data_IF_581514154585
#
_entry.id   IF_581514154585
#
_cell.length_a   1.000
_cell.length_b   1.000
_cell.length_c   1.000
_cell.angle_alpha   90.00
_cell.angle_beta   90.00
_cell.angle_gamma   90.00
#
_symmetry.space_group_name_H-M   'P 1'
#
loop_
_entity.id
_entity.type
_entity.pdbx_description
1 polymer ?
#
# COMPACT_ATOMS: atom_id res chain seq x y z
N UNK A 1 80.33 -18.73 9.44
CA UNK A 1 79.52 -17.79 10.75
C UNK A 1 78.46 -17.38 9.11
N UNK A 2 76.88 -17.77 8.51
CA UNK A 2 76.74 -18.15 7.52
C UNK A 2 76.21 -16.29 7.27
N UNK A 3 75.76 -15.91 6.32
CA UNK A 3 75.46 -14.49 5.74
C UNK A 3 73.98 -14.79 5.41
N UNK A 4 72.73 -14.67 5.41
CA UNK A 4 71.38 -14.22 4.85
C UNK A 4 71.00 -12.78 4.49
N UNK A 5 70.89 -12.98 2.88
CA UNK A 5 70.54 -11.80 2.59
C UNK A 5 69.12 -11.30 3.13
N UNK A 6 68.69 -10.25 2.47
CA UNK A 6 67.76 -9.41 3.30
C UNK A 6 66.85 -9.27 1.99
N UNK A 7 65.85 -10.19 1.70
CA UNK A 7 64.33 -9.40 0.55
C UNK A 7 63.79 -8.03 0.99
N UNK A 8 63.95 -7.47 -0.06
CA UNK A 8 62.80 -6.44 -0.15
C UNK A 8 61.75 -6.67 -0.61
N UNK A 9 60.86 -6.90 0.25
CA UNK A 9 59.68 -6.70 -0.76
C UNK A 9 58.78 -5.55 -1.01
N UNK A 10 58.70 -4.98 -2.12
CA UNK A 10 58.23 -4.25 -2.46
C UNK A 10 56.29 -4.64 -2.51
N UNK A 11 55.88 -4.22 -1.48
CA UNK A 11 54.17 -4.63 -1.70
C UNK A 11 53.29 -3.45 -3.05
N UNK A 12 52.89 -3.65 -4.04
CA UNK A 12 52.59 -3.01 -4.94
C UNK A 12 50.47 -3.04 -4.79
N UNK A 13 50.55 -1.45 -3.65
CA UNK A 13 49.35 -1.60 -3.59
C UNK A 13 47.69 -1.27 -4.75
N UNK A 14 47.03 -2.39 -4.98
CA UNK A 14 46.50 -2.63 -6.54
C UNK A 14 45.07 -2.04 -5.64
N UNK A 15 44.83 -1.35 -5.95
CA UNK A 15 43.61 -0.37 -5.70
C UNK A 15 42.74 -0.73 -7.20
N UNK A 16 41.88 -1.81 -7.12
CA UNK A 16 40.30 -2.42 -7.66
C UNK A 16 39.76 -1.04 -7.21
N UNK A 17 39.17 0.22 -8.44
CA UNK A 17 38.52 0.74 -8.13
C UNK A 17 37.36 0.15 -8.17
N UNK A 18 35.97 -0.36 -7.27
CA UNK A 18 34.71 -0.91 -7.50
C UNK A 18 34.14 0.65 -7.95
N UNK A 19 33.70 0.50 -9.22
CA UNK A 19 32.33 1.02 -9.35
C UNK A 19 30.90 0.25 -9.08
N UNK A 20 30.43 0.78 -7.94
CA UNK A 20 29.33 0.85 -7.79
C UNK A 20 28.03 1.47 -8.26
N UNK A 21 27.85 0.51 -9.01
CA UNK A 21 26.38 0.53 -9.91
C UNK A 21 25.59 0.25 -8.77
N UNK A 22 25.05 1.51 -8.04
CA UNK A 22 23.54 1.73 -7.41
C UNK A 22 22.78 0.79 -8.45
N UNK A 23 21.96 0.57 -8.60
CA UNK A 23 21.06 -0.44 -8.63
C UNK A 23 19.89 0.32 -8.05
N UNK A 24 19.06 1.43 -8.88
CA UNK A 24 18.33 1.79 -8.20
C UNK A 24 17.10 1.17 -7.62
N UNK A 25 16.74 0.84 -6.35
CA UNK A 25 15.78 0.21 -5.92
C UNK A 25 14.40 0.93 -6.34
N UNK A 26 13.92 -0.08 -7.43
CA UNK A 26 12.53 -0.14 -8.05
C UNK A 26 11.71 0.71 -6.98
N UNK A 27 11.25 1.68 -6.88
CA UNK A 27 9.79 2.50 -6.97
C UNK A 27 8.66 1.97 -6.54
N UNK A 28 8.98 0.31 -6.60
CA UNK A 28 7.40 -0.35 -5.86
C UNK A 28 7.92 -1.00 -4.77
N UNK A 29 8.75 -1.13 -4.13
CA UNK A 29 8.94 -1.30 -2.57
C UNK A 29 8.48 -0.36 -1.71
N UNK A 30 7.41 -0.58 -0.92
CA UNK A 30 7.05 0.46 0.08
C UNK A 30 5.50 0.91 -0.30
N UNK A 31 4.70 0.41 -0.66
CA UNK A 31 3.32 0.34 0.04
C UNK A 31 3.28 -0.68 0.92
N UNK A 32 3.38 0.59 2.13
CA UNK A 32 2.89 -0.17 3.59
C UNK A 32 1.75 -0.15 3.50
N UNK A 33 0.78 -1.33 3.17
CA UNK A 33 -0.26 -1.68 3.06
C UNK A 33 -0.95 -1.98 4.50
N UNK A 34 -1.69 -1.09 5.22
CA UNK A 34 -1.99 -1.14 6.61
C UNK A 34 -2.94 -2.39 6.72
N UNK A 35 -2.61 -3.42 6.98
CA UNK A 35 -2.70 -4.67 7.43
C UNK A 35 -2.45 -4.65 8.98
N UNK A 36 -3.59 -4.12 10.16
CA UNK A 36 -3.68 -4.67 11.26
C UNK A 36 -3.34 -6.04 11.55
N UNK A 37 -2.42 -6.50 12.93
CA UNK A 37 -2.24 -7.44 13.02
C UNK A 37 -2.30 -7.87 14.79
N UNK A 38 -2.10 -8.62 15.23
CA UNK A 38 -2.01 -9.11 16.74
C UNK A 38 -1.42 -11.04 16.63
N UNK A 39 -0.15 -11.24 17.24
CA UNK A 39 0.60 -12.47 17.14
C UNK A 39 0.88 -12.80 18.12
N UNK A 40 0.43 -13.93 18.58
CA UNK A 40 0.78 -14.86 19.81
C UNK A 40 1.73 -15.97 19.59
N UNK A 41 3.15 -15.82 20.16
CA UNK A 41 4.17 -17.00 19.79
C UNK A 41 4.72 -16.96 18.91
N UNK A 42 4.84 -15.45 17.79
CA UNK A 42 5.64 -15.12 16.78
C UNK A 42 6.02 -13.81 16.55
N UNK A 43 6.62 -13.51 15.54
CA UNK A 43 7.10 -12.24 14.74
C UNK A 43 6.58 -12.27 13.45
N UNK A 44 6.14 -11.12 12.85
CA UNK A 44 6.08 -11.21 11.35
C UNK A 44 7.56 -10.24 11.04
N UNK A 45 7.88 -10.80 9.94
CA UNK A 45 9.40 -10.64 9.28
C UNK A 45 9.24 -9.87 8.02
N UNK A 46 8.30 -9.94 7.46
CA UNK A 46 7.00 -9.35 6.02
C UNK A 46 5.74 -9.68 5.88
N UNK A 47 5.74 -8.96 5.36
CA UNK A 47 4.68 -9.21 4.65
C UNK A 47 4.19 -8.54 3.69
N UNK A 48 4.10 -9.18 2.59
CA UNK A 48 4.17 -8.75 1.04
C UNK A 48 2.75 -9.36 -0.02
N UNK A 49 2.17 -8.12 -0.57
CA UNK A 49 1.28 -8.98 -1.63
C UNK A 49 1.73 -9.40 -2.98
N UNK A 50 1.06 -10.63 -3.21
CA UNK A 50 1.84 -11.53 -4.79
C UNK A 50 0.65 -10.96 -5.41
N UNK A 51 0.52 -10.07 -6.41
CA UNK A 51 -0.68 -9.56 -7.22
C UNK A 51 -0.53 -10.73 -8.18
N UNK A 52 0.23 -11.22 -8.87
CA UNK A 52 0.13 -11.84 -9.77
C UNK A 52 -0.53 -13.56 -9.49
N UNK A 53 -0.12 -14.15 -7.90
CA UNK A 53 -0.69 -14.64 -7.50
C UNK A 53 -1.66 -14.92 -6.70
N UNK A 54 -1.85 -13.53 -6.55
CA UNK A 54 -3.77 -13.07 -6.01
C UNK A 54 -3.43 -13.42 -4.21
N UNK A 55 -2.10 -13.36 -3.77
CA UNK A 55 -1.88 -13.78 -2.10
C UNK A 55 -1.19 -12.96 -1.77
N UNK A 56 -1.90 -12.74 -0.60
CA UNK A 56 -0.87 -11.95 0.79
C UNK A 56 0.02 -13.07 1.52
N UNK A 57 1.26 -13.03 1.47
CA UNK A 57 2.77 -13.40 1.39
C UNK A 57 2.93 -13.21 2.56
N UNK A 58 3.40 -14.05 4.37
CA UNK A 58 3.67 -13.66 5.11
C UNK A 58 4.76 -14.24 6.21
N UNK A 59 5.93 -13.71 5.99
CA UNK A 59 6.81 -14.40 6.87
C UNK A 59 7.24 -13.93 8.07
N UNK A 60 7.25 -15.09 9.04
CA UNK A 60 7.27 -15.24 10.35
C UNK A 60 8.33 -15.98 10.96
N UNK A 61 8.83 -15.40 12.19
CA UNK A 61 9.45 -16.51 13.23
C UNK A 61 8.17 -17.17 14.11
N UNK A 62 8.34 -17.97 14.18
CA UNK A 62 7.31 -18.76 15.56
C UNK A 62 8.71 -18.96 16.58
N UNK A 63 7.72 -19.18 17.74
CA UNK A 63 8.63 -19.15 18.66
C UNK A 63 7.91 -19.97 19.65
N UNK A 64 6.87 -20.44 19.38
CA UNK A 64 5.93 -21.60 20.20
C UNK A 64 4.59 -21.89 19.16
N UNK A 65 3.79 -22.91 19.26
CA UNK A 65 2.34 -23.15 18.67
C UNK A 65 1.80 -21.67 19.02
N UNK A 66 0.82 -21.07 18.11
CA UNK A 66 0.18 -19.85 18.31
C UNK A 66 -1.16 -19.55 17.13
N UNK A 67 -1.20 -18.51 17.20
CA UNK A 67 -2.11 -17.62 16.50
C UNK A 67 -1.78 -16.11 15.75
N UNK A 68 -2.01 -15.71 14.28
CA UNK A 68 -2.15 -14.80 14.07
C UNK A 68 -3.46 -14.12 13.85
N UNK A 69 -4.31 -13.22 14.19
CA UNK A 69 -5.04 -12.66 13.83
C UNK A 69 -4.85 -11.56 13.13
N UNK A 70 -5.22 -11.37 11.48
CA UNK A 70 -5.33 -10.01 10.78
C UNK A 70 -6.28 -9.84 10.56
N UNK A 71 -6.47 -8.20 10.51
CA UNK A 71 -7.93 -7.60 10.02
C UNK A 71 -6.99 -6.96 8.80
N UNK A 72 -7.98 -7.71 7.78
CA UNK A 72 -7.44 -7.18 6.04
C UNK A 72 -8.39 -6.33 5.28
N UNK A 73 -7.88 -5.48 4.78
CA UNK A 73 -8.98 -4.70 3.92
C UNK A 73 -8.93 -5.41 2.52
N UNK A 74 -9.90 -4.93 2.35
CA UNK A 74 -10.67 -6.15 1.49
C UNK A 74 -10.28 -5.32 0.51
N UNK A 75 -10.21 -4.01 0.61
CA UNK A 75 -8.93 -3.33 -0.81
C UNK A 75 -7.82 -4.08 -1.28
N UNK A 76 -7.26 -4.75 -0.27
CA UNK A 76 -5.69 -5.19 -0.48
C UNK A 76 -5.77 -5.91 -1.03
N UNK A 77 -7.06 -7.61 -0.41
CA UNK A 77 -7.50 -8.58 -0.87
C UNK A 77 -8.24 -9.10 -0.26
N UNK A 78 -9.19 -9.64 -1.40
CA UNK A 78 -10.64 -10.10 -0.86
C UNK A 78 -11.03 -11.47 -1.83
N UNK A 79 -11.99 -12.45 -0.87
CA UNK A 79 -12.23 -13.46 -1.26
C UNK A 79 -14.20 -13.52 -1.56
N UNK A 80 -14.41 -13.44 -3.08
CA UNK A 80 -15.65 -13.31 -3.11
C UNK A 80 -15.95 -13.91 -4.26
N UNK A 81 -17.36 -14.72 -4.62
CA UNK A 81 -18.01 -14.93 -5.40
C UNK A 81 -19.29 -14.45 -6.02
N UNK A 82 -19.69 -14.22 -7.27
CA UNK A 82 -21.33 -14.01 -7.15
C UNK A 82 -21.76 -12.96 -6.52
N UNK A 83 -20.71 -11.41 -5.93
CA UNK A 83 -20.79 -10.76 -5.35
C UNK A 83 -20.92 -10.88 -3.90
N UNK A 84 -20.72 -12.18 -2.98
CA UNK A 84 -20.91 -12.62 -1.23
C UNK A 84 -19.56 -13.08 -1.22
N UNK A 85 -19.49 -12.94 -0.04
CA UNK A 85 -18.09 -13.50 0.23
C UNK A 85 -17.70 -14.51 -0.01
N UNK A 86 -16.91 -14.94 -0.43
CA UNK A 86 -16.81 -16.62 -0.48
C UNK A 86 -15.36 -16.67 0.75
N UNK A 87 -14.53 -17.71 0.85
CA UNK A 87 -13.65 -18.35 1.72
C UNK A 87 -12.28 -18.21 1.00
N UNK A 88 -11.21 -17.86 1.83
CA UNK A 88 -9.32 -17.83 1.22
C UNK A 88 -9.17 -18.75 1.72
N UNK A 89 -8.13 -19.19 0.22
CA UNK A 89 -7.86 -20.76 0.63
C UNK A 89 -6.74 -20.01 1.79
N UNK A 90 -6.40 -20.91 2.76
CA UNK A 90 -4.47 -20.18 3.74
C UNK A 90 -3.71 -21.65 3.50
N UNK A 91 -2.31 -21.75 3.33
CA UNK A 91 -1.00 -22.17 3.50
C UNK A 91 -0.19 -21.85 4.44
N UNK A 92 0.25 -22.89 4.96
CA UNK A 92 1.21 -22.90 5.76
C UNK A 92 2.17 -23.83 5.65
N UNK A 93 3.81 -23.03 5.11
CA UNK A 93 4.67 -23.62 4.63
C UNK A 93 4.12 -24.46 3.17
N UNK A 94 3.03 -23.82 2.67
CA UNK A 94 2.94 -24.63 1.09
C UNK A 94 1.56 -25.67 1.20
N UNK A 95 1.34 -25.90 2.55
CA UNK A 95 0.26 -26.96 2.99
C UNK A 95 -1.22 -26.32 3.30
N UNK A 96 -2.01 -26.50 2.94
CA UNK A 96 -3.48 -25.84 3.11
C UNK A 96 -3.73 -26.37 4.67
N UNK A 97 -4.11 -25.12 5.20
CA UNK A 97 -4.83 -25.30 6.58
C UNK A 97 -6.16 -24.07 6.83
N UNK A 98 -6.54 -24.92 7.81
CA UNK A 98 -7.97 -23.85 8.69
C UNK A 98 -7.58 -22.85 8.82
N UNK A 99 -8.44 -22.00 9.25
CA UNK A 99 -8.67 -20.45 9.84
C UNK A 99 -10.12 -20.28 10.30
N UNK A 100 -9.73 -19.29 11.21
CA UNK A 100 -11.41 -18.76 11.54
C UNK A 100 -11.61 -17.50 11.36
N UNK A 101 -13.31 -16.82 10.95
CA UNK A 101 -13.13 -15.48 10.47
C UNK A 101 -14.05 -15.32 11.61
N UNK A 102 -13.93 -14.10 12.11
CA UNK A 102 -14.89 -14.01 13.78
C UNK A 102 -15.51 -12.39 13.27
N UNK A 103 -15.28 -11.35 12.87
CA UNK A 103 -15.54 -10.04 12.92
C UNK A 103 -15.36 -9.15 11.09
N UNK A 104 -15.62 -9.73 9.97
CA UNK A 104 -15.99 -9.31 9.03
C UNK A 104 -17.02 -8.25 8.84
N UNK A 105 -16.66 -6.90 8.35
CA UNK A 105 -16.96 -5.83 8.02
C UNK A 105 -17.11 -5.37 6.35
N UNK A 106 -17.69 -4.75 6.31
CA UNK A 106 -17.80 -3.85 4.70
C UNK A 106 -16.42 -4.18 3.61
N UNK A 107 -15.75 -3.44 4.82
CA UNK A 107 -14.31 -2.90 4.04
C UNK A 107 -13.14 -4.01 4.57
N UNK A 108 -13.43 -4.99 5.59
CA UNK A 108 -12.20 -5.67 5.86
C UNK A 108 -12.62 -7.23 6.46
N UNK A 109 -11.92 -8.29 6.32
CA UNK A 109 -12.08 -9.48 6.99
C UNK A 109 -11.15 -9.47 7.90
N UNK A 110 -11.48 -10.26 9.04
CA UNK A 110 -10.73 -10.27 10.39
C UNK A 110 -11.00 -11.96 9.97
N UNK A 111 -9.34 -12.78 9.67
CA UNK A 111 -9.22 -14.04 9.95
C UNK A 111 -8.17 -14.47 11.36
N UNK A 112 -8.22 -15.53 12.05
CA UNK A 112 -7.14 -15.88 13.08
C UNK A 112 -7.05 -17.29 11.91
N UNK A 113 -5.20 -16.97 12.41
CA UNK A 113 -4.69 -18.63 10.90
C UNK A 113 -3.72 -18.82 12.77
N UNK A 114 -4.28 -20.24 12.84
CA UNK A 114 -3.40 -20.30 14.32
C UNK A 114 -1.96 -21.43 13.27
N UNK A 115 -0.68 -21.37 13.93
CA UNK A 115 0.23 -21.50 13.01
C UNK A 115 1.09 -22.64 14.63
N UNK A 116 2.26 -23.41 14.34
CA UNK A 116 2.94 -24.41 15.04
C UNK A 116 4.13 -24.02 14.97
N UNK A 117 4.68 -24.37 15.88
CA UNK A 117 6.46 -24.28 15.86
C UNK A 117 7.77 -24.64 14.29
N UNK A 118 8.33 -23.99 14.52
CA UNK A 118 8.81 -23.90 12.78
C UNK A 118 8.03 -23.26 11.25
N UNK A 119 6.71 -23.08 11.37
CA UNK A 119 6.15 -22.92 10.47
C UNK A 119 6.66 -21.51 10.29
N UNK A 120 7.13 -21.08 8.93
CA UNK A 120 7.92 -20.18 8.52
C UNK A 120 7.45 -19.26 7.62
N UNK A 121 6.02 -19.60 7.05
CA UNK A 121 5.37 -18.62 6.13
C UNK A 121 4.02 -18.81 5.91
N UNK A 122 3.22 -17.81 5.54
CA UNK A 122 1.37 -17.91 6.05
C UNK A 122 1.03 -17.16 4.42
N UNK A 123 0.61 -18.23 3.60
CA UNK A 123 0.50 -17.55 2.31
C UNK A 123 -1.84 -17.34 2.37
N UNK A 124 -2.33 -16.40 2.22
CA UNK A 124 -3.84 -16.44 2.08
C UNK A 124 -3.87 -15.55 0.33
N UNK A 125 -4.32 -17.15 -0.17
CA UNK A 125 -5.07 -16.52 -1.47
C UNK A 125 -6.32 -16.63 -1.68
N UNK A 126 -6.77 -15.09 -2.13
CA UNK A 126 -8.27 -14.49 -2.55
C UNK A 126 -8.53 -14.99 -4.03
N UNK A 127 -9.73 -14.29 -4.44
CA UNK A 127 -10.06 -14.16 -5.58
C UNK A 127 -9.93 -12.86 -6.31
N UNK A 128 -9.72 -11.81 -5.54
CA UNK A 128 -9.16 -10.14 -5.87
C UNK A 128 -7.81 -9.96 -5.07
N UNK A 129 -7.13 -9.18 -5.45
CA UNK A 129 -6.30 -8.14 -5.42
C UNK A 129 -6.01 -6.57 -5.71
N UNK A 130 -5.32 -6.14 -4.70
CA UNK A 130 -5.81 -4.59 -5.16
C UNK A 130 -6.89 -4.63 -6.01
N UNK A 131 -8.22 -4.24 -5.29
CA UNK A 131 -8.92 -3.73 -5.62
C UNK A 131 -8.90 -2.47 -5.18
N UNK A 132 -8.67 -1.45 -5.67
CA UNK A 132 -8.43 0.20 -5.13
C UNK A 132 -10.24 0.93 -4.98
N UNK A 133 -10.84 0.21 -3.93
CA UNK A 133 -11.80 0.27 -2.81
C UNK A 133 -10.98 1.70 -2.11
N UNK A 134 -11.33 2.48 -1.43
CA UNK A 134 -10.66 3.44 -0.69
C UNK A 134 -11.21 3.24 0.59
N UNK A 135 -10.00 2.84 0.97
CA UNK A 135 -10.10 3.19 2.91
C UNK A 135 -10.55 3.94 3.34
N UNK A 136 -11.62 3.41 3.94
CA UNK A 136 -12.32 4.22 4.82
C UNK A 136 -12.09 5.54 5.43
N UNK A 137 -10.10 6.08 5.20
CA UNK A 137 -9.76 7.30 6.23
C UNK A 137 -10.81 8.91 5.50
N UNK A 138 -11.93 8.08 6.88
CA UNK A 138 -12.71 9.26 6.98
C UNK A 138 -12.00 10.75 7.04
N UNK A 139 -12.06 11.39 6.14
CA UNK A 139 -11.57 12.73 5.29
C UNK A 139 -11.82 13.59 6.50
N UNK A 140 -11.00 14.71 7.43
CA UNK A 140 -11.43 15.18 8.93
C UNK A 140 -12.28 16.70 7.81
N UNK A 141 -13.73 16.83 8.22
CA UNK A 141 -14.58 17.64 7.89
C UNK A 141 -14.08 18.68 7.55
N UNK A 142 -13.30 19.32 8.55
CA UNK A 142 -12.30 20.30 7.76
C UNK A 142 -11.89 20.22 6.56
N UNK A 143 -11.04 19.49 5.97
CA UNK A 143 -10.63 19.37 4.76
C UNK A 143 -12.18 19.87 3.33
N UNK A 144 -12.92 19.34 3.84
CA UNK A 144 -14.28 19.18 2.96
C UNK A 144 -14.37 20.84 2.95
N UNK A 145 -14.23 21.69 3.57
CA UNK A 145 -14.10 23.09 3.65
C UNK A 145 -13.23 24.12 2.81
N UNK A 146 -12.44 23.53 2.36
CA UNK A 146 -11.49 24.05 1.21
C UNK A 146 -12.08 23.34 -0.23
N UNK A 147 -12.93 22.59 -0.56
CA UNK A 147 -13.41 21.93 -1.83
C UNK A 147 -14.83 23.39 -1.83
N UNK A 148 -15.32 23.45 -1.09
CA UNK A 148 -16.74 24.31 -0.88
C UNK A 148 -15.59 25.92 -1.42
N UNK A 149 -14.48 26.26 -0.51
CA UNK A 149 -14.22 27.84 -1.44
C UNK A 149 -13.69 27.29 -2.49
N UNK A 150 -13.26 26.12 -3.19
CA UNK A 150 -12.59 25.79 -4.58
C UNK A 150 -13.57 26.54 -5.56
N UNK A 151 -14.82 25.43 -5.34
CA UNK A 151 -16.06 25.24 -5.84
C UNK A 151 -16.53 26.53 -5.82
N UNK A 152 -16.76 27.15 -4.88
CA UNK A 152 -17.08 28.74 -4.98
C UNK A 152 -16.46 29.81 -5.25
N UNK A 153 -14.84 29.45 -6.06
CA UNK A 153 -14.01 30.50 -7.15
C UNK A 153 -13.15 31.45 -5.47
N UNK A 154 -13.55 30.56 -4.59
CA UNK A 154 -12.79 31.50 -3.34
C UNK A 154 -11.19 31.40 -2.95
N UNK A 155 -11.05 30.09 -3.83
CA UNK A 155 -9.24 29.58 -3.63
C UNK A 155 -9.64 29.45 -5.10
N UNK A 156 -8.01 29.43 -5.64
CA UNK A 156 -7.38 29.04 -6.94
C UNK A 156 -7.20 28.06 -7.50
N UNK A 157 -7.12 27.24 -8.22
CA UNK A 157 -6.97 25.88 -8.46
C UNK A 157 -5.67 25.33 -8.37
N UNK A 158 -4.48 26.25 -8.14
CA UNK A 158 -3.16 25.97 -8.11
C UNK A 158 -3.15 26.37 -6.21
N UNK A 159 -3.75 26.90 -5.70
CA UNK A 159 -3.95 26.72 -3.59
C UNK A 159 -4.48 25.03 -3.36
N UNK A 160 -5.66 25.02 -4.14
CA UNK A 160 -6.11 23.47 -4.16
C UNK A 160 -5.71 22.60 -4.19
N UNK A 161 -4.50 22.53 -5.53
CA UNK A 161 -3.83 21.27 -6.11
C UNK A 161 -2.76 21.17 -4.87
N UNK A 162 -2.37 22.27 -4.08
CA UNK A 162 -1.17 22.48 -3.04
C UNK A 162 -1.80 21.91 -2.13
N UNK A 163 -3.35 22.24 -1.64
CA UNK A 163 -3.90 21.99 -0.44
C UNK A 163 -3.96 20.11 -0.72
N UNK A 164 -4.28 19.69 -2.21
CA UNK A 164 -4.32 18.14 -2.36
C UNK A 164 -3.07 17.41 -2.16
N UNK A 165 -1.91 17.81 -2.63
CA UNK A 165 -0.59 17.41 -2.78
C UNK A 165 -0.27 17.42 -0.72
N UNK A 166 -0.46 18.45 -0.36
CA UNK A 166 -0.04 17.98 0.90
C UNK A 166 -1.11 17.08 1.59
N UNK A 167 -1.92 17.04 1.73
CA UNK A 167 -2.92 16.08 1.93
C UNK A 167 -2.73 14.53 1.91
N UNK A 168 -2.31 14.33 0.65
CA UNK A 168 -1.64 12.79 -0.10
C UNK A 168 -0.03 12.94 0.74
N UNK A 169 0.61 14.01 0.78
CA UNK A 169 2.07 13.73 1.41
C UNK A 169 2.09 13.28 2.53
N UNK A 170 0.71 13.51 2.96
CA UNK A 170 0.69 13.32 4.84
C UNK A 170 0.29 12.35 5.48
N UNK A 171 -0.77 11.57 4.36
CA UNK A 171 -1.99 10.62 4.70
C UNK A 171 -3.25 11.01 5.30
N UNK A 172 -4.02 12.49 4.85
CA UNK A 172 -4.80 12.85 5.31
C UNK A 172 -5.51 12.34 4.32
N UNK A 173 -5.19 12.10 3.09
CA UNK A 173 -6.15 11.56 2.14
C UNK A 173 -5.47 10.60 1.25
N UNK A 174 -5.96 9.38 0.94
CA UNK A 174 -4.84 7.96 0.68
C UNK A 174 -5.26 8.24 -0.97
N UNK A 175 -4.53 8.60 -1.94
CA UNK A 175 -5.37 8.15 -3.36
C UNK A 175 -4.62 6.58 -4.23
N UNK A 176 -5.92 5.83 -4.53
CA UNK A 176 -5.57 4.68 -4.81
C UNK A 176 -4.29 4.73 -5.88
N UNK A 177 -3.32 3.35 -5.72
CA UNK A 177 -2.54 3.47 -6.59
C UNK A 177 -2.67 3.89 -8.18
N UNK A 178 -2.34 4.42 -8.99
CA UNK A 178 -3.03 5.49 -10.52
C UNK A 178 -1.29 5.87 -10.94
N UNK A 179 -1.41 5.15 -12.32
CA UNK A 179 -0.70 6.08 -13.69
C UNK A 179 -0.65 7.13 -13.84
N UNK A 180 -0.08 8.45 -13.87
CA UNK A 180 -0.21 9.74 -13.90
C UNK A 180 0.02 9.87 -15.42
N UNK A 181 -1.01 10.13 -16.11
CA UNK A 181 -0.68 10.73 -17.86
C UNK A 181 0.37 11.70 -18.04
N UNK A 182 1.16 11.74 -18.97
CA UNK A 182 1.70 12.78 -19.39
C UNK A 182 0.92 14.23 -19.91
N UNK A 183 0.85 15.49 -19.52
CA UNK A 183 0.03 16.67 -19.38
C UNK A 183 -0.89 16.38 -20.56
N UNK A 184 -1.91 16.99 -20.67
CA UNK A 184 -2.44 17.60 -22.21
C UNK A 184 -2.94 18.82 -22.31
N UNK A 185 -3.33 19.18 -20.87
CA UNK A 185 -3.56 20.45 -20.65
C UNK A 185 -3.29 20.86 -19.36
N UNK A 186 -3.14 22.52 -19.06
CA UNK A 186 -2.54 22.78 -18.19
C UNK A 186 -3.74 24.13 -16.77
N UNK A 187 -4.76 23.94 -17.59
CA UNK A 187 -6.41 24.21 -16.54
C UNK A 187 -7.02 23.15 -16.36
N UNK A 188 -7.65 23.36 -14.97
CA UNK A 188 -8.47 22.34 -14.57
C UNK A 188 -10.10 22.61 -15.35
N UNK A 189 -10.52 21.66 -15.57
CA UNK A 189 -12.34 21.93 -16.32
C UNK A 189 -12.79 22.57 -15.03
N UNK A 190 -14.03 23.27 -15.56
CA UNK A 190 -14.65 23.59 -14.16
C UNK A 190 -15.86 22.95 -14.21
N UNK A 191 -15.64 22.31 -14.88
CA UNK A 191 -17.07 21.13 -14.34
C UNK A 191 -16.44 20.06 -13.09
N UNK A 192 -14.85 19.83 -12.82
CA UNK A 192 -14.64 19.23 -11.76
C UNK A 192 -14.82 20.08 -10.82
N UNK A 193 -14.71 21.26 -10.23
CA UNK A 193 -15.41 22.03 -9.37
C UNK A 193 -16.52 21.31 -9.00
N UNK A 194 -17.72 20.92 -9.76
CA UNK A 194 -18.98 20.62 -9.19
C UNK A 194 -18.82 19.74 -8.29
N UNK A 195 -17.76 18.42 -8.34
CA UNK A 195 -17.47 17.53 -7.75
C UNK A 195 -17.16 18.21 -6.63
N UNK A 196 -16.05 18.88 -6.08
CA UNK A 196 -16.11 19.31 -5.04
C UNK A 196 -16.85 19.90 -4.79
N UNK A 197 -17.82 20.87 -4.86
CA UNK A 197 -18.42 21.42 -4.34
C UNK A 197 -19.52 20.76 -3.57
N UNK A 198 -20.16 19.41 -4.44
CA UNK A 198 -20.99 18.66 -3.86
C UNK A 198 -20.28 17.61 -2.74
N UNK A 199 -18.79 17.74 -2.70
CA UNK A 199 -18.18 17.27 -1.46
C UNK A 199 -18.52 17.83 -0.34
N UNK A 200 -18.24 18.91 -0.23
CA UNK A 200 -18.03 20.11 0.73
C UNK A 200 -19.53 20.02 1.16
N UNK A 201 -21.07 20.08 0.62
CA UNK A 201 -22.45 19.75 1.16
C UNK A 201 -22.30 18.07 1.69
N UNK A 202 -21.58 17.13 1.30
CA UNK A 202 -22.22 16.11 2.11
C UNK A 202 -22.84 15.60 0.72
N UNK A 203 -22.29 15.60 -0.48
CA UNK A 203 -23.80 14.94 -1.21
C UNK A 203 -23.07 13.86 -2.20
N UNK A 204 -21.34 14.37 -2.13
CA UNK A 204 -20.45 13.22 -2.30
C UNK A 204 -20.20 12.51 -1.63
N UNK A 205 -19.83 11.28 -1.35
CA UNK A 205 -18.08 10.55 -0.58
C UNK A 205 -17.41 10.69 -0.57
N UNK A 206 -16.72 10.47 0.35
CA UNK A 206 -15.38 10.68 0.71
C UNK A 206 -15.00 9.84 -0.58
N UNK A 207 -14.76 8.42 -0.76
CA UNK A 207 -14.43 7.40 -1.54
C UNK A 207 -14.76 7.75 -3.03
N UNK A 208 -16.02 8.47 -3.74
CA UNK A 208 -16.23 8.81 -4.82
C UNK A 208 -15.76 10.18 -4.89
N UNK A 209 -15.36 10.76 -4.03
CA UNK A 209 -14.61 11.71 -4.17
C UNK A 209 -12.91 11.62 -4.70
N UNK A 210 -12.40 10.36 -3.86
CA UNK A 210 -10.98 9.99 -4.33
C UNK A 210 -11.15 9.19 -5.38
N UNK A 211 -11.99 8.88 -5.77
CA UNK A 211 -12.19 7.89 -7.14
C UNK A 211 -12.51 9.24 -8.05
N UNK A 212 -12.89 10.08 -7.86
CA UNK A 212 -12.91 10.98 -8.73
C UNK A 212 -11.30 12.14 -9.12
N UNK A 213 -10.68 11.92 -7.72
CA UNK A 213 -9.03 12.68 -7.94
C UNK A 213 -8.22 11.48 -8.80
N UNK A 214 -8.33 10.52 -8.47
CA UNK A 214 -7.61 9.42 -8.94
C UNK A 214 -8.07 9.22 -10.34
N UNK A 215 -9.65 9.46 -11.20
CA UNK A 215 -9.82 9.59 -12.58
C UNK A 215 -8.66 10.74 -13.20
N UNK A 216 -8.97 11.57 -12.11
CA UNK A 216 -7.86 13.30 -13.02
C UNK A 216 -6.85 12.69 -13.05
N UNK A 217 -6.09 12.10 -11.98
CA UNK A 217 -4.47 11.98 -12.27
C UNK A 217 -4.07 11.20 -13.49
N UNK A 218 -5.12 9.93 -13.36
CA UNK A 218 -5.02 8.79 -14.52
C UNK A 218 -5.09 9.93 -16.08
N UNK A 219 -5.71 10.75 -16.13
CA UNK A 219 -6.57 11.33 -17.31
C UNK A 219 -5.85 12.95 -17.68
N UNK A 220 -4.35 12.79 -16.80
CA UNK A 220 -3.61 13.85 -16.88
C UNK A 220 -4.36 15.54 -16.37
N UNK A 221 -5.63 15.16 -16.15
CA UNK A 221 -6.90 16.47 -15.68
C UNK A 221 -5.81 17.90 -14.59
N UNK A 222 -5.53 16.81 -13.64
CA UNK A 222 -4.69 17.22 -12.46
C UNK A 222 -3.16 16.69 -12.08
N UNK A 223 -2.72 17.42 -11.73
CA UNK A 223 -1.37 16.95 -11.47
C UNK A 223 -1.00 17.59 -9.90
N UNK A 224 -0.09 16.29 -9.40
CA UNK A 224 0.43 16.34 -8.47
C UNK A 224 1.73 15.83 -7.81
#
# INVERSE_FOLDING_TARGET
MIFKPLFVLTAALFLVSFNLVYAEASLYDILDYDVGYDIENGEILVMNLDVDSTSLIIEIVSFDDGFIELNIPRGLIDATFDDEDDIFFVLIDGTESDYLEINSADNTRTLIIPFYTNDQEIEILGTSVLSATPTTVEIPSWVKNNAGWWSGGLLEDSDFVAGLNYMITNGIIVIPPTEAAETVNKEIPSWVKNNAGWWSEGLLEDSDFIAGIQYMISNGILVI
#
